data_IF_876176904837
#
_entry.id   IF_876176904837
#
_cell.length_a   1.000
_cell.length_b   1.000
_cell.length_c   1.000
_cell.angle_alpha   90.00
_cell.angle_beta   90.00
_cell.angle_gamma   90.00
#
_symmetry.space_group_name_H-M   'P 1'
#
loop_
_entity.id
_entity.type
_entity.pdbx_description
1 polymer ?
#
# COMPACT_ATOMS: atom_id res chain seq x y z
N UNK A 1 9.25 24.78 -22.75
CA UNK A 1 10.37 25.22 -22.68
C UNK A 1 10.61 26.39 -21.78
N UNK A 2 11.24 26.37 -20.75
CA UNK A 2 11.51 27.03 -20.04
C UNK A 2 12.28 28.17 -20.08
N UNK A 3 11.59 29.35 -19.63
CA UNK A 3 12.26 30.53 -20.20
C UNK A 3 13.74 30.88 -19.01
N UNK A 4 14.77 31.14 -19.47
CA UNK A 4 16.13 30.93 -18.48
C UNK A 4 15.85 32.61 -18.08
N UNK A 5 15.24 33.13 -18.65
CA UNK A 5 14.76 34.81 -17.90
C UNK A 5 13.89 35.44 -17.25
N UNK A 6 12.98 34.14 -16.76
CA UNK A 6 11.72 34.19 -16.07
C UNK A 6 12.20 33.35 -15.04
N UNK A 7 11.37 33.69 -13.82
CA UNK A 7 11.14 32.34 -12.77
C UNK A 7 10.40 31.65 -12.80
N UNK A 8 10.82 30.44 -12.23
CA UNK A 8 10.12 29.13 -12.46
C UNK A 8 9.63 28.88 -11.13
N UNK A 9 8.02 28.31 -10.97
CA UNK A 9 7.17 27.94 -9.84
C UNK A 9 7.70 26.22 -10.41
N UNK A 10 8.43 26.25 -8.56
CA UNK A 10 8.72 24.99 -8.06
C UNK A 10 7.78 24.82 -7.27
N UNK A 11 7.19 23.02 -7.26
CA UNK A 11 6.93 22.62 -5.79
C UNK A 11 7.71 21.66 -5.56
N UNK A 12 7.56 22.47 -4.45
CA UNK A 12 8.14 21.83 -2.55
C UNK A 12 7.71 20.96 -1.69
N UNK A 13 8.43 19.84 -1.10
CA UNK A 13 8.10 19.09 0.30
C UNK A 13 9.09 19.19 0.86
N UNK A 14 8.36 19.05 2.22
CA UNK A 14 9.23 19.02 3.27
C UNK A 14 9.86 17.48 4.04
N UNK A 15 10.90 17.31 3.76
CA UNK A 15 11.06 15.55 4.28
C UNK A 15 10.54 15.16 5.37
N UNK A 16 10.80 16.04 6.48
CA UNK A 16 10.58 15.71 8.05
C UNK A 16 8.80 15.87 8.11
N UNK A 17 7.76 16.53 7.88
CA UNK A 17 6.73 16.63 8.25
C UNK A 17 5.52 16.34 6.84
N UNK A 18 6.42 16.13 5.84
CA UNK A 18 5.75 15.44 3.90
C UNK A 18 4.67 16.49 3.83
N UNK A 19 4.47 17.68 3.79
CA UNK A 19 3.93 19.11 3.74
C UNK A 19 4.32 19.35 2.76
N UNK A 20 3.53 19.49 1.79
CA UNK A 20 4.38 20.27 0.16
C UNK A 20 3.98 21.82 0.07
N UNK A 21 4.50 22.69 -0.52
CA UNK A 21 4.30 23.95 -0.95
C UNK A 21 4.64 24.41 -2.00
N UNK A 22 5.10 25.96 -2.57
CA UNK A 22 5.69 26.72 -3.72
C UNK A 22 6.50 27.30 -3.07
N UNK A 23 7.23 27.66 -4.31
CA UNK A 23 8.54 28.89 -4.16
C UNK A 23 8.84 29.05 -5.56
N UNK A 24 9.34 30.53 -6.08
CA UNK A 24 9.52 30.57 -7.12
C UNK A 24 10.84 30.65 -7.17
N UNK A 25 11.71 29.86 -8.39
CA UNK A 25 13.23 29.78 -8.46
C UNK A 25 13.29 31.26 -9.61
N UNK A 26 14.65 31.60 -9.17
CA UNK A 26 15.19 33.00 -10.35
C UNK A 26 16.40 32.16 -11.03
N UNK A 27 16.35 32.34 -12.13
CA UNK A 27 17.80 31.27 -12.95
C UNK A 27 18.39 31.85 -12.98
N UNK A 28 18.17 33.66 -13.22
CA UNK A 28 19.59 34.63 -13.28
C UNK A 28 19.93 34.94 -12.06
N UNK A 29 19.46 35.25 -11.08
CA UNK A 29 19.97 35.07 -9.17
C UNK A 29 20.57 33.52 -8.97
N UNK A 30 19.74 32.65 -9.65
CA UNK A 30 20.30 31.27 -8.76
C UNK A 30 19.44 31.10 -7.30
N UNK A 31 18.89 31.88 -6.69
CA UNK A 31 18.16 32.13 -5.73
C UNK A 31 15.96 31.76 -6.03
N UNK A 32 15.94 30.99 -4.71
CA UNK A 32 14.85 30.86 -4.60
C UNK A 32 13.85 32.18 -3.55
N UNK A 33 13.34 32.39 -3.85
CA UNK A 33 12.01 33.41 -3.19
C UNK A 33 11.37 32.69 -1.80
N UNK A 34 10.51 33.44 -0.92
CA UNK A 34 10.14 32.31 0.31
C UNK A 34 9.49 31.54 -0.45
N UNK A 35 9.21 30.54 0.69
CA UNK A 35 8.39 29.25 0.32
C UNK A 35 7.16 29.60 0.91
N UNK A 36 6.28 29.34 0.24
CA UNK A 36 4.66 29.95 0.74
C UNK A 36 3.88 28.61 0.43
N UNK A 37 3.38 28.54 1.96
CA UNK A 37 2.53 27.15 1.96
C UNK A 37 3.65 25.92 2.35
N UNK A 38 4.20 26.02 3.42
CA UNK A 38 3.86 24.27 3.84
C UNK A 38 3.48 24.34 5.78
N UNK A 39 2.66 23.55 5.31
CA UNK A 39 0.86 23.12 6.24
C UNK A 39 1.08 22.05 5.98
N UNK A 40 0.03 21.65 6.93
CA UNK A 40 -0.18 19.43 6.73
C UNK A 40 -1.19 19.30 6.13
N UNK A 41 -0.96 20.00 4.78
CA UNK A 41 -1.56 19.32 3.74
C UNK A 41 -0.84 19.02 2.25
N UNK A 42 -1.28 18.22 1.49
CA UNK A 42 -0.44 18.57 -0.22
C UNK A 42 -1.35 19.45 -1.00
N UNK A 43 -0.25 19.70 -1.92
CA UNK A 43 -0.75 20.49 -3.08
C UNK A 43 -0.60 19.86 -3.93
N UNK A 44 -1.41 20.20 -5.00
CA UNK A 44 -1.59 19.66 -6.63
C UNK A 44 -0.39 20.56 -7.12
N UNK A 45 0.65 19.20 -7.67
CA UNK A 45 1.54 19.58 -8.33
C UNK A 45 1.17 20.11 -10.13
N UNK A 46 -0.09 20.32 -9.97
CA UNK A 46 -0.51 21.09 -11.24
C UNK A 46 -1.39 22.10 -10.79
N UNK A 47 -0.20 23.64 -10.81
CA UNK A 47 -1.26 24.90 -11.02
C UNK A 47 -1.01 25.77 -11.95
N UNK A 48 -2.73 26.06 -12.47
CA UNK A 48 -3.24 26.42 -13.57
C UNK A 48 -2.74 28.33 -13.35
N UNK A 49 -2.39 28.56 -14.22
CA UNK A 49 -2.00 30.09 -13.99
C UNK A 49 -3.01 30.55 -15.30
N UNK A 50 -3.82 31.57 -15.15
CA UNK A 50 -4.78 32.58 -15.59
C UNK A 50 -3.73 33.50 -17.12
N UNK A 51 -4.30 33.91 -18.14
CA UNK A 51 -3.71 34.14 -19.06
C UNK A 51 -3.19 35.94 -18.80
N UNK A 52 -3.88 36.25 -18.66
CA UNK A 52 -3.84 37.66 -18.16
C UNK A 52 -3.94 38.06 -16.79
N UNK A 53 -3.67 37.47 -15.85
CA UNK A 53 -3.52 37.94 -14.52
C UNK A 53 -2.83 37.05 -13.63
N UNK A 54 -1.99 37.25 -12.77
CA UNK A 54 -1.19 37.00 -11.62
C UNK A 54 -2.70 35.63 -10.96
N UNK A 55 -3.41 34.96 -11.12
CA UNK A 55 -4.21 34.26 -11.10
C UNK A 55 -4.03 32.81 -11.08
N UNK A 56 -3.74 31.92 -9.52
CA UNK A 56 -3.51 30.69 -9.91
C UNK A 56 -4.45 29.55 -9.04
N UNK A 57 -4.78 28.92 -9.92
CA UNK A 57 -5.79 27.86 -9.74
C UNK A 57 -5.09 26.32 -9.11
N UNK A 58 -5.09 25.83 -8.39
CA UNK A 58 -4.68 24.32 -7.43
C UNK A 58 -5.50 23.23 -6.48
N UNK A 59 -5.25 22.27 -6.62
CA UNK A 59 -6.09 22.07 -5.22
C UNK A 59 -5.55 22.17 -3.82
N UNK A 60 -6.19 21.50 -2.74
CA UNK A 60 -5.44 21.44 -1.90
C UNK A 60 -6.54 20.17 -0.92
N UNK A 61 -5.44 19.59 -0.26
CA UNK A 61 -5.92 18.37 0.60
C UNK A 61 -4.92 17.48 1.91
N UNK A 62 -5.44 16.96 2.24
CA UNK A 62 -5.13 16.10 3.08
C UNK A 62 -6.06 15.09 3.72
N UNK A 63 -5.25 14.09 4.91
CA UNK A 63 -6.45 12.75 5.05
C UNK A 63 -7.44 13.01 5.49
N UNK A 64 -7.84 13.88 6.05
CA UNK A 64 -9.35 14.37 6.41
C UNK A 64 -10.20 15.48 5.62
N UNK A 65 -9.18 16.29 4.74
CA UNK A 65 -10.00 17.10 3.53
C UNK A 65 -10.06 16.24 2.56
N UNK A 66 -10.89 16.86 1.72
CA UNK A 66 -11.25 15.97 0.43
C UNK A 66 -10.52 17.58 -0.37
N UNK A 67 -10.03 16.67 -1.98
CA UNK A 67 -9.01 17.90 -2.81
C UNK A 67 -10.18 19.10 -2.82
N UNK A 68 -9.78 20.05 -2.60
CA UNK A 68 -10.79 21.42 -2.96
C UNK A 68 -10.18 22.91 -3.46
N UNK A 69 -10.64 23.18 -4.51
CA UNK A 69 -10.03 24.24 -5.28
C UNK A 69 -9.78 25.53 -4.80
N UNK A 70 -8.57 25.86 -4.81
CA UNK A 70 -7.60 26.89 -3.97
C UNK A 70 -7.13 28.04 -5.29
N UNK A 71 -7.86 29.35 -4.81
CA UNK A 71 -7.31 30.67 -5.77
C UNK A 71 -6.87 31.36 -4.77
N UNK A 72 -5.19 31.82 -5.97
CA UNK A 72 -4.37 33.01 -4.79
C UNK A 72 -4.49 33.71 -6.41
N UNK A 73 -4.15 35.16 -5.34
CA UNK A 73 -3.96 36.23 -7.09
C UNK A 73 -2.97 37.15 -6.21
N UNK A 74 -2.29 36.18 -5.39
CA UNK A 74 -0.74 37.10 -4.73
C UNK A 74 0.47 36.49 -5.35
N UNK A 75 0.66 35.55 -6.24
CA UNK A 75 1.68 34.71 -7.08
C UNK A 75 1.93 33.64 -5.58
N UNK A 76 0.99 32.54 -5.22
CA UNK A 76 0.74 31.89 -4.55
C UNK A 76 1.00 31.61 -3.14
N UNK A 77 1.01 33.63 -2.52
CA UNK A 77 1.54 33.12 -0.78
C UNK A 77 0.67 33.42 -0.17
N UNK A 78 -0.76 33.67 -0.62
CA UNK A 78 -2.16 33.15 0.16
C UNK A 78 -3.45 32.55 -1.02
N UNK A 79 -4.24 32.02 -0.17
CA UNK A 79 -5.22 30.91 -1.37
C UNK A 79 -6.76 31.06 -0.38
N UNK A 80 -7.28 31.40 -1.12
CA UNK A 80 -8.92 31.08 -0.82
C UNK A 80 -9.42 30.01 -1.54
N UNK A 81 -10.23 29.48 -0.57
CA UNK A 81 -11.10 27.81 -1.16
C UNK A 81 -12.12 28.71 -2.04
N UNK A 82 -12.67 28.28 -3.13
CA UNK A 82 -13.37 28.52 -3.65
C UNK A 82 -14.34 27.78 -4.64
N UNK A 83 -14.34 26.26 -3.69
CA UNK A 83 -15.07 25.29 -3.96
C UNK A 83 -15.63 24.18 -2.95
N UNK A 84 -16.46 23.82 -2.40
CA UNK A 84 -16.99 22.41 -1.54
C UNK A 84 -17.49 21.65 -2.22
N UNK A 85 -16.42 20.31 -2.16
CA UNK A 85 -16.24 19.09 -2.94
C UNK A 85 -16.32 17.91 -1.85
N UNK A 86 -17.18 17.32 -1.92
CA UNK A 86 -17.37 16.29 -1.12
C UNK A 86 -17.91 16.47 0.33
N UNK A 87 -19.46 17.27 0.58
CA UNK A 87 -19.23 17.78 1.77
C UNK A 87 -20.09 16.81 2.62
N UNK A 88 -20.63 15.44 2.41
CA UNK A 88 -20.97 14.79 3.16
C UNK A 88 -20.28 14.11 3.49
N UNK A 89 -18.87 14.10 3.58
CA UNK A 89 -17.90 13.32 4.05
C UNK A 89 -17.80 13.77 5.84
N UNK A 90 -18.10 15.06 6.10
CA UNK A 90 -18.37 15.48 7.55
C UNK A 90 -19.70 14.74 8.06
N UNK A 91 -20.27 14.01 7.09
CA UNK A 91 -21.65 12.89 8.12
C UNK A 91 -20.43 11.54 8.75
N UNK A 92 -19.85 11.31 7.78
CA UNK A 92 -18.60 10.08 8.48
C UNK A 92 -17.36 10.16 9.54
N UNK A 93 -16.85 9.71 10.48
CA UNK A 93 -16.08 9.31 11.44
C UNK A 93 -14.70 8.84 10.41
N UNK A 94 -13.93 9.87 10.61
CA UNK A 94 -12.62 8.99 9.17
C UNK A 94 -11.56 8.93 10.10
N UNK A 95 -11.24 8.97 10.98
CA UNK A 95 -9.83 8.72 11.58
C UNK A 95 -8.99 9.53 11.60
N UNK A 96 -7.64 9.27 12.09
CA UNK A 96 -6.62 10.11 11.88
C UNK A 96 -5.39 9.41 10.93
N UNK A 97 -4.36 10.22 10.87
CA UNK A 97 -3.29 10.03 10.27
C UNK A 97 -1.93 10.59 10.81
N UNK A 98 -0.92 9.79 11.05
CA UNK A 98 0.58 10.57 11.70
C UNK A 98 1.71 9.66 10.98
N UNK A 99 2.96 10.50 11.20
CA UNK A 99 4.01 8.97 11.16
C UNK A 99 4.42 8.72 12.29
N UNK A 100 4.48 7.60 12.34
CA UNK A 100 5.13 6.81 13.07
C UNK A 100 6.57 6.28 13.58
N UNK A 101 7.10 6.82 14.34
CA UNK A 101 8.96 5.96 14.14
C UNK A 101 9.40 5.23 15.12
N UNK A 102 10.19 4.32 15.12
CA UNK A 102 10.75 3.38 16.22
C UNK A 102 12.40 3.06 15.78
N UNK A 103 12.89 2.31 16.78
CA UNK A 103 13.84 2.01 16.29
C UNK A 103 13.61 0.74 16.09
N UNK A 104 14.87 -0.06 14.96
CA UNK A 104 14.52 -1.08 14.11
C UNK A 104 15.88 -2.02 15.35
N UNK A 105 15.72 -3.45 14.86
CA UNK A 105 16.93 -4.32 15.50
C UNK A 105 18.03 -3.95 15.71
N UNK A 106 18.23 -3.56 14.19
CA UNK A 106 19.81 -2.68 14.10
C UNK A 106 20.13 -1.54 14.60
N UNK A 107 19.12 -0.96 14.89
CA UNK A 107 19.43 0.48 15.74
C UNK A 107 19.08 1.27 14.78
N UNK A 108 18.27 1.00 14.10
CA UNK A 108 18.06 2.53 12.77
C UNK A 108 16.65 2.99 12.79
N UNK A 109 16.83 4.39 13.27
CA UNK A 109 15.62 4.61 13.11
C UNK A 109 14.73 5.29 11.74
N UNK A 110 13.22 3.37 11.96
CA UNK A 110 12.61 3.79 10.69
C UNK A 110 11.16 4.55 10.96
N UNK A 111 10.16 5.07 10.03
CA UNK A 111 9.24 5.57 9.98
C UNK A 111 8.05 4.81 9.35
N UNK A 112 6.98 5.29 9.55
CA UNK A 112 5.80 4.47 8.52
C UNK A 112 4.23 5.45 8.87
N UNK A 113 3.79 5.29 8.24
CA UNK A 113 2.29 5.65 8.75
C UNK A 113 1.08 5.10 9.35
N UNK A 114 0.93 5.71 10.61
CA UNK A 114 0.32 5.14 11.47
C UNK A 114 -1.54 5.74 11.44
N UNK A 115 -2.57 5.02 11.01
CA UNK A 115 -3.80 5.29 11.03
C UNK A 115 -4.63 4.93 12.44
N UNK A 116 -5.04 6.00 13.02
CA UNK A 116 -5.86 5.70 14.05
C UNK A 116 -7.44 5.93 13.89
N UNK A 117 -7.87 4.98 14.70
CA UNK A 117 -9.98 4.80 14.17
C UNK A 117 -10.37 6.42 14.83
N UNK A 118 -11.46 6.72 14.71
CA UNK A 118 -12.35 7.97 15.40
C UNK A 118 -12.01 7.05 16.58
N UNK A 119 -11.79 8.03 17.78
CA UNK A 119 -12.00 8.24 19.27
C UNK A 119 -11.10 7.05 19.82
N UNK A 120 -9.80 7.06 18.80
CA UNK A 120 -8.78 6.20 19.50
C UNK A 120 -8.60 6.32 21.30
N UNK A 121 -8.56 5.40 22.11
CA UNK A 121 -8.30 5.02 23.12
C UNK A 121 -6.99 4.92 23.42
N UNK A 122 -6.13 5.57 24.12
CA UNK A 122 -4.71 4.97 24.39
C UNK A 122 -4.74 4.03 25.74
N UNK A 123 -5.64 3.66 26.54
CA UNK A 123 -5.58 3.10 27.09
C UNK A 123 -6.41 1.19 26.60
N UNK A 124 -6.55 1.20 25.08
CA UNK A 124 -7.22 -0.19 24.71
C UNK A 124 -5.91 -0.27 23.37
N UNK A 125 -6.01 -1.60 22.94
CA UNK A 125 -5.30 -1.81 21.90
C UNK A 125 -6.05 -2.30 21.07
N UNK A 126 -6.31 -2.39 19.67
CA UNK A 126 -6.79 -2.64 18.26
C UNK A 126 -6.28 -3.39 17.22
N UNK A 127 -7.22 -4.12 16.82
CA UNK A 127 -7.00 -5.05 16.05
C UNK A 127 -6.24 -4.27 14.66
N UNK A 128 -4.95 -5.00 14.32
CA UNK A 128 -4.21 -4.20 13.26
C UNK A 128 -3.95 -4.83 11.63
N UNK A 129 -4.18 -3.96 10.98
CA UNK A 129 -3.65 -4.59 9.48
C UNK A 129 -2.48 -4.00 9.00
N UNK A 130 -1.37 -4.35 8.96
CA UNK A 130 -0.31 -3.68 8.49
C UNK A 130 -0.55 -4.32 7.17
N UNK A 131 -0.01 -3.15 6.37
CA UNK A 131 -0.10 -2.75 4.90
C UNK A 131 1.32 -2.00 4.29
N UNK A 132 1.90 -2.60 3.62
CA UNK A 132 3.19 -2.06 2.86
C UNK A 132 3.43 -2.50 1.27
N UNK A 133 4.02 -1.48 1.27
CA UNK A 133 4.79 -1.89 -0.22
C UNK A 133 6.25 -1.68 -0.66
N UNK A 134 6.57 -0.37 -0.51
CA UNK A 134 8.18 0.21 -0.25
C UNK A 134 8.08 1.47 0.34
N UNK A 135 7.65 2.35 0.34
CA UNK A 135 7.59 3.66 1.03
C UNK A 135 6.58 4.83 0.60
N UNK A 136 5.59 4.77 1.93
CA UNK A 136 4.50 5.46 1.89
C UNK A 136 4.55 6.57 2.44
N UNK A 137 5.59 6.79 3.24
CA UNK A 137 5.22 7.89 4.36
C UNK A 137 5.23 9.46 3.80
N UNK A 138 5.64 9.44 2.45
CA UNK A 138 5.72 10.17 1.26
C UNK A 138 3.74 10.92 1.32
N UNK A 139 2.85 10.17 2.06
CA UNK A 139 1.85 9.79 1.30
C UNK A 139 1.01 10.51 2.20
N UNK A 140 0.92 11.05 3.80
CA UNK A 140 0.93 11.46 4.94
C UNK A 140 -0.08 12.38 4.97
N UNK A 141 0.05 12.98 3.48
CA UNK A 141 -1.54 14.41 3.66
C UNK A 141 -2.15 13.99 2.73
N UNK A 142 -2.16 12.80 1.65
CA UNK A 142 -2.78 12.54 0.41
C UNK A 142 -4.42 11.95 0.93
N UNK A 143 -5.57 12.45 0.47
CA UNK A 143 -6.42 12.39 1.03
C UNK A 143 -7.15 10.59 0.15
N UNK A 144 -7.54 9.57 1.50
CA UNK A 144 -7.62 8.54 0.42
C UNK A 144 -9.16 8.72 -0.26
N UNK A 145 -9.17 8.51 -1.32
CA UNK A 145 -10.27 8.17 -1.85
C UNK A 145 -11.63 7.27 -1.28
N UNK A 146 -13.01 7.23 -1.04
CA UNK A 146 -13.89 6.49 -0.04
C UNK A 146 -14.16 5.73 -1.20
N UNK A 147 -13.19 5.31 -2.02
CA UNK A 147 -13.93 3.48 -2.99
C UNK A 147 -13.12 2.66 -2.30
N UNK A 148 -14.03 1.24 -2.71
CA UNK A 148 -13.26 0.15 -3.01
C UNK A 148 -12.11 -0.16 -3.88
N UNK A 149 -10.58 -0.29 -3.41
CA UNK A 149 -10.05 0.14 -3.96
C UNK A 149 -9.62 -1.52 -4.82
N UNK A 150 -8.56 -1.05 -5.46
CA UNK A 150 -8.57 -2.41 -6.85
C UNK A 150 -7.94 -3.14 -6.08
N UNK A 151 -7.03 -3.01 -5.23
CA UNK A 151 -5.46 -3.83 -4.62
C UNK A 151 -5.45 -4.28 -3.39
N UNK A 152 -5.40 -2.86 -2.16
CA UNK A 152 -5.30 -3.04 -1.16
C UNK A 152 -6.36 -2.49 -0.06
N UNK A 153 -6.27 -1.91 0.71
CA UNK A 153 -6.93 -1.72 2.25
C UNK A 153 -7.33 -0.37 1.85
N UNK A 154 -8.79 0.33 1.88
CA UNK A 154 -8.58 1.93 2.09
C UNK A 154 -8.55 2.07 3.56
N UNK A 155 -7.82 3.36 3.73
CA UNK A 155 -7.24 3.23 5.63
C UNK A 155 -8.87 3.88 6.28
N UNK A 156 -9.27 4.91 5.33
CA UNK A 156 -10.46 5.68 6.05
C UNK A 156 -11.63 4.72 6.51
N UNK A 157 -11.62 3.56 5.50
CA UNK A 157 -12.66 2.28 5.45
C UNK A 157 -12.56 1.66 6.61
N UNK A 158 -11.26 1.04 6.78
CA UNK A 158 -10.95 0.29 7.88
C UNK A 158 -10.69 1.08 9.11
N UNK A 159 -10.08 2.08 9.06
CA UNK A 159 -9.97 3.39 10.19
C UNK A 159 -11.61 3.56 11.10
N UNK A 160 -12.17 3.98 9.81
CA UNK A 160 -13.92 3.90 10.66
C UNK A 160 -14.55 2.57 11.63
N UNK A 161 -13.83 1.68 10.90
CA UNK A 161 -14.48 0.35 11.49
C UNK A 161 -13.62 0.13 12.66
N UNK A 162 -13.08 1.03 13.55
CA UNK A 162 -12.11 0.25 14.06
C UNK A 162 -10.85 -0.62 13.80
N UNK A 163 -10.26 -0.27 13.19
CA UNK A 163 -8.89 -1.38 13.08
C UNK A 163 -7.86 0.02 12.89
N UNK A 164 -6.62 -0.40 13.27
CA UNK A 164 -5.67 0.00 13.17
C UNK A 164 -4.39 -0.31 11.92
N UNK A 165 -4.18 1.13 11.14
CA UNK A 165 -3.66 0.58 9.91
C UNK A 165 -1.93 1.04 10.09
N UNK A 166 -1.10 0.36 10.02
CA UNK A 166 0.25 0.26 10.41
C UNK A 166 1.28 0.61 8.90
N UNK A 167 1.35 1.77 7.95
CA UNK A 167 2.07 1.19 6.43
C UNK A 167 3.69 1.51 6.99
N UNK A 168 4.40 0.79 7.60
CA UNK A 168 6.24 1.15 7.42
C UNK A 168 6.64 1.12 6.01
N UNK A 169 7.98 2.16 5.99
CA UNK A 169 8.37 2.41 5.01
C UNK A 169 9.99 1.19 5.42
N UNK A 170 9.61 0.50 4.20
CA UNK A 170 10.69 -0.35 3.66
C UNK A 170 11.87 -0.29 2.67
N UNK A 171 12.85 -0.58 3.54
CA UNK A 171 14.04 0.00 2.47
C UNK A 171 15.20 -1.15 2.49
N UNK A 172 15.54 -1.90 1.55
CA UNK A 172 16.20 -3.26 1.24
C UNK A 172 18.00 -3.10 0.99
N UNK A 173 18.39 -3.95 1.88
CA UNK A 173 19.38 -4.37 1.37
C UNK A 173 19.33 -5.11 0.42
N UNK A 174 20.81 -4.82 -0.79
CA UNK A 174 20.97 -5.79 -1.62
C UNK A 174 21.59 -7.32 -1.44
N UNK A 175 20.29 -8.11 -2.40
CA UNK A 175 20.40 -9.99 -2.34
C UNK A 175 19.51 -10.30 -0.95
N UNK A 176 18.78 -9.45 -0.14
CA UNK A 176 18.48 -9.38 1.25
C UNK A 176 16.92 -8.94 0.81
N UNK A 177 15.90 -8.89 -0.22
CA UNK A 177 14.99 -7.79 0.05
C UNK A 177 14.00 -8.81 0.92
N UNK A 178 13.43 -9.90 0.90
CA UNK A 178 12.95 -10.53 2.24
C UNK A 178 13.17 -10.31 3.47
N UNK A 179 14.01 -10.37 3.63
CA UNK A 179 14.49 -10.45 4.66
C UNK A 179 14.54 -8.85 5.37
N UNK A 180 14.86 -8.00 4.77
CA UNK A 180 14.79 -6.70 4.83
C UNK A 180 13.48 -5.95 5.54
N UNK A 181 12.51 -6.57 4.49
CA UNK A 181 11.00 -6.21 4.69
C UNK A 181 10.90 -7.31 5.87
N UNK A 182 11.17 -8.43 6.32
CA UNK A 182 10.73 -9.09 7.67
C UNK A 182 11.54 -8.07 9.03
N UNK A 183 12.50 -7.30 8.61
CA UNK A 183 13.14 -7.03 9.98
C UNK A 183 12.01 -5.75 10.00
N UNK A 184 12.09 -4.91 9.10
CA UNK A 184 11.43 -3.64 9.74
C UNK A 184 9.90 -3.52 9.82
N UNK A 185 9.24 -5.30 9.37
CA UNK A 185 7.50 -4.99 9.26
C UNK A 185 7.95 -5.14 11.09
N UNK A 186 8.31 -6.35 11.50
CA UNK A 186 8.53 -7.03 12.35
C UNK A 186 8.99 -5.96 13.56
N UNK A 187 9.93 -5.12 13.77
CA UNK A 187 10.28 -5.03 14.59
C UNK A 187 9.32 -3.52 14.46
N UNK A 188 8.70 -2.73 13.69
CA UNK A 188 7.56 -2.06 13.68
C UNK A 188 6.59 -2.59 14.17
N UNK A 189 5.75 -3.55 14.20
CA UNK A 189 4.65 -4.35 14.56
C UNK A 189 4.74 -4.39 16.10
N UNK A 190 6.14 -5.23 16.02
CA UNK A 190 6.34 -5.10 18.19
C UNK A 190 6.38 -3.95 18.57
N UNK A 191 7.16 -2.87 17.90
CA UNK A 191 7.06 -1.59 19.10
C UNK A 191 5.43 -1.43 18.91
N UNK A 192 4.70 -1.26 18.24
CA UNK A 192 3.20 -0.74 18.28
C UNK A 192 2.69 -1.81 19.84
N UNK A 193 2.94 -3.16 19.53
CA UNK A 193 2.37 -3.97 20.38
C UNK A 193 2.73 -3.50 21.69
N UNK A 194 4.06 -2.95 21.93
CA UNK A 194 5.08 -2.34 23.38
C UNK A 194 4.27 -1.35 23.80
N UNK A 195 3.75 -0.53 22.64
CA UNK A 195 3.39 0.38 22.90
C UNK A 195 1.61 0.56 23.57
N UNK A 196 0.92 -0.38 23.00
CA UNK A 196 -0.31 -0.67 23.55
C UNK A 196 -1.07 -0.02 22.44
N UNK A 197 -0.78 -0.08 21.32
CA UNK A 197 -1.79 0.50 20.01
C UNK A 197 -2.33 -0.58 19.39
N UNK A 198 -1.37 -1.73 19.05
CA UNK A 198 -1.81 -3.10 18.33
C UNK A 198 -2.24 -4.31 19.44
N UNK A 199 -3.01 -4.75 19.31
CA UNK A 199 -3.87 -5.97 19.78
C UNK A 199 -2.56 -7.00 19.37
N UNK A 200 -1.67 -8.00 20.39
CA UNK A 200 -0.91 -8.80 19.56
C UNK A 200 -1.82 -9.73 19.10
N UNK A 201 -2.64 -10.19 19.63
CA UNK A 201 -3.56 -11.84 19.55
C UNK A 201 -4.49 -11.29 17.58
N UNK A 202 -4.77 -9.82 17.61
CA UNK A 202 -5.34 -9.60 16.79
C UNK A 202 -4.98 -8.47 15.09
N UNK A 203 -3.56 -9.30 14.71
CA UNK A 203 -2.51 -8.76 13.72
C UNK A 203 -3.03 -9.65 12.52
N UNK A 204 -2.69 -8.34 11.62
CA UNK A 204 -2.78 -9.15 10.06
C UNK A 204 -1.65 -8.37 9.10
N UNK A 205 -1.46 -9.35 7.85
CA UNK A 205 -0.69 -8.09 7.11
C UNK A 205 -1.53 -8.27 5.72
N UNK A 206 -1.60 -6.98 5.10
CA UNK A 206 -2.29 -7.00 3.61
C UNK A 206 -1.04 -6.28 2.97
N UNK A 207 -0.61 -6.92 1.30
CA UNK A 207 -0.37 -5.95 0.41
C UNK A 207 -0.57 -6.99 -1.24
N UNK A 208 -0.07 -5.84 -2.31
CA UNK A 208 -0.34 -6.52 -3.85
C UNK A 208 0.93 -6.19 -3.98
N UNK A 209 1.13 -7.55 -5.22
CA UNK A 209 2.51 -7.16 -6.03
C UNK A 209 3.83 -7.77 -5.04
N UNK A 210 4.70 -6.72 -4.85
CA UNK A 210 5.51 -6.53 -4.75
C UNK A 210 5.30 -6.91 -3.18
N UNK A 211 4.38 -6.29 -2.11
CA UNK A 211 3.99 -6.17 -0.94
C UNK A 211 3.09 -7.95 -0.95
N UNK A 212 2.94 -8.46 -1.78
CA UNK A 212 2.51 -10.05 -1.15
C UNK A 212 3.40 -10.88 -1.49
N UNK A 213 4.38 -10.43 -2.40
CA UNK A 213 5.79 -11.68 -2.17
C UNK A 213 6.34 -10.86 -0.83
N UNK A 214 6.57 -10.08 -0.33
CA UNK A 214 6.80 -9.58 1.03
C UNK A 214 6.45 -10.45 1.80
N UNK A 215 4.84 -10.27 2.18
CA UNK A 215 4.10 -10.59 2.73
C UNK A 215 4.10 -12.37 3.01
N UNK A 216 4.22 -13.23 1.68
CA UNK A 216 4.51 -14.85 1.78
C UNK A 216 5.79 -14.90 2.38
N UNK A 217 7.22 -13.95 1.73
CA UNK A 217 8.21 -14.25 2.37
C UNK A 217 8.42 -14.18 4.39
N UNK A 218 7.43 -13.33 4.87
CA UNK A 218 7.33 -13.03 6.49
C UNK A 218 6.84 -14.27 6.61
N UNK A 219 5.79 -14.57 6.23
CA UNK A 219 4.46 -15.45 6.48
C UNK A 219 6.05 -16.94 7.02
N UNK A 220 6.85 -17.23 6.24
CA UNK A 220 7.61 -18.35 6.19
C UNK A 220 8.74 -18.26 7.09
N UNK A 221 8.53 -17.10 7.79
CA UNK A 221 9.41 -16.54 8.92
C UNK A 221 8.92 -16.53 10.63
N UNK A 222 7.61 -16.37 10.34
CA UNK A 222 6.62 -16.20 11.62
C UNK A 222 5.36 -16.39 11.18
N UNK A 223 4.95 -16.77 12.72
CA UNK A 223 3.51 -17.02 13.07
C UNK A 223 2.61 -15.86 13.73
N UNK A 224 2.92 -14.83 13.84
CA UNK A 224 2.51 -13.76 14.49
C UNK A 224 1.68 -13.31 14.46
N UNK A 225 1.27 -13.42 13.00
CA UNK A 225 -0.52 -12.64 12.17
C UNK A 225 -0.77 -13.75 12.15
N UNK A 226 -2.61 -13.20 12.54
CA UNK A 226 -3.64 -14.04 12.84
C UNK A 226 -4.46 -14.27 11.41
N UNK A 227 -4.17 -13.35 10.18
CA UNK A 227 -3.97 -13.96 9.00
C UNK A 227 -3.69 -12.95 8.27
N UNK A 228 -3.26 -13.11 6.76
CA UNK A 228 -2.94 -12.18 5.84
C UNK A 228 -3.66 -12.66 4.36
N UNK A 229 -3.59 -11.27 3.80
CA UNK A 229 -4.20 -10.64 2.28
C UNK A 229 -2.80 -10.99 1.52
N UNK A 230 -2.71 -11.66 0.13
CA UNK A 230 -1.51 -11.71 -0.42
C UNK A 230 -2.17 -11.23 -1.64
N UNK A 231 -2.01 -10.16 -2.03
CA UNK A 231 -2.56 -10.20 -4.02
C UNK A 231 -1.20 -10.22 -4.96
N UNK A 232 -1.34 -10.92 -6.21
CA UNK A 232 0.02 -11.14 -6.82
C UNK A 232 0.65 -11.13 -6.63
N UNK A 233 1.34 -12.20 -5.78
CA UNK A 233 2.61 -12.45 -5.14
C UNK A 233 3.92 -13.02 -6.32
N UNK A 234 4.96 -12.52 -6.29
CA UNK A 234 5.73 -13.49 -6.66
C UNK A 234 6.03 -14.67 -5.48
N UNK A 235 5.89 -15.50 -5.80
CA UNK A 235 6.42 -16.76 -5.07
C UNK A 235 7.84 -17.85 -5.46
N UNK A 236 8.39 -17.52 -6.42
CA UNK A 236 8.91 -17.90 -7.41
C UNK A 236 10.05 -17.11 -7.83
N UNK A 237 11.27 -16.67 -7.47
CA UNK A 237 11.73 -15.94 -8.66
C UNK A 237 12.72 -16.56 -9.25
N UNK A 238 12.76 -18.25 -9.21
CA UNK A 238 13.79 -18.89 -10.18
C UNK A 238 13.05 -18.81 -11.61
N UNK A 239 11.50 -19.08 -11.31
CA UNK A 239 10.70 -19.34 -12.78
C UNK A 239 10.02 -17.98 -13.34
N UNK A 240 10.00 -16.51 -12.34
CA UNK A 240 9.68 -15.14 -12.56
C UNK A 240 10.86 -14.54 -13.19
N UNK A 241 11.98 -15.08 -12.87
CA UNK A 241 13.20 -14.14 -13.55
C UNK A 241 13.34 -14.07 -15.01
N UNK A 242 13.14 -15.00 -15.82
CA UNK A 242 12.87 -15.76 -17.31
C UNK A 242 11.91 -15.31 -18.12
N UNK A 243 10.82 -14.70 -17.30
CA UNK A 243 9.37 -14.00 -17.17
C UNK A 243 9.25 -12.83 -18.56
N UNK A 244 8.18 -12.62 -19.18
CA UNK A 244 8.14 -11.27 -19.56
C UNK A 244 7.31 -10.40 -19.04
N UNK A 245 7.17 -9.50 -18.79
CA UNK A 245 6.03 -8.17 -18.52
C UNK A 245 5.43 -8.16 -19.71
N UNK A 246 4.01 -9.05 -20.06
CA UNK A 246 3.26 -9.14 -21.43
C UNK A 246 2.70 -7.75 -21.54
N UNK A 247 2.46 -6.76 -20.52
CA UNK A 247 2.02 -5.24 -20.30
C UNK A 247 2.85 -4.47 -21.79
N UNK A 248 4.50 -4.87 -21.74
CA UNK A 248 5.09 -3.90 -21.85
C UNK A 248 5.91 -4.71 -22.63
N UNK A 249 5.82 -6.20 -22.90
CA UNK A 249 7.08 -7.06 -23.74
C UNK A 249 8.35 -7.00 -23.32
N UNK A 250 8.51 -6.52 -22.39
CA UNK A 250 10.30 -6.80 -21.44
C UNK A 250 10.26 -8.02 -21.20
N UNK A 251 12.01 -8.32 -21.26
CA UNK A 251 12.02 -9.49 -20.22
C UNK A 251 12.02 -8.77 -18.47
N UNK A 252 11.87 -9.95 -17.42
CA UNK A 252 12.40 -9.42 -16.03
C UNK A 252 12.96 -9.69 -15.17
N UNK A 253 14.69 -9.73 -15.99
CA UNK A 253 15.62 -9.75 -15.03
C UNK A 253 16.50 -8.41 -14.60
N UNK A 254 16.41 -7.50 -15.00
CA UNK A 254 16.80 -6.47 -14.62
C UNK A 254 16.12 -6.19 -13.25
N UNK A 255 14.62 -6.19 -13.15
CA UNK A 255 13.90 -5.97 -12.02
C UNK A 255 14.21 -6.70 -11.04
N UNK A 256 14.47 -8.04 -11.18
CA UNK A 256 15.73 -9.06 -10.40
C UNK A 256 16.40 -8.47 -9.59
N UNK A 257 17.48 -8.16 -10.65
CA UNK A 257 19.15 -7.77 -10.73
C UNK A 257 19.30 -6.62 -9.91
N UNK A 258 18.56 -5.44 -10.46
CA UNK A 258 19.01 -4.01 -10.37
C UNK A 258 18.21 -2.61 -9.49
N UNK A 259 16.74 -3.19 -9.51
CA UNK A 259 15.66 -2.32 -9.56
C UNK A 259 14.53 -3.43 -8.06
N UNK A 260 13.32 -3.10 -8.44
CA UNK A 260 12.65 -4.36 -7.05
C UNK A 260 13.20 -4.77 -6.29
N UNK A 261 13.89 -5.87 -6.69
CA UNK A 261 14.44 -7.10 -5.93
C UNK A 261 15.53 -6.80 -5.75
N UNK A 262 16.75 -6.35 -6.28
CA UNK A 262 17.62 -5.84 -5.63
C UNK A 262 18.62 -6.77 -4.93
N UNK A 263 18.67 -8.18 -5.68
CA UNK A 263 19.17 -9.72 -5.83
C UNK A 263 21.09 -8.93 -6.10
N UNK A 264 21.39 -8.51 -6.92
CA UNK A 264 22.86 -7.70 -7.43
C UNK A 264 23.44 -8.85 -8.32
N UNK A 265 22.92 -10.18 -8.64
CA UNK A 265 23.21 -11.23 -9.64
C UNK A 265 22.62 -11.93 -10.17
N UNK A 266 22.68 -11.92 -11.19
CA UNK A 266 22.29 -13.02 -12.00
C UNK A 266 21.73 -14.44 -11.55
N UNK A 267 20.58 -14.92 -11.88
CA UNK A 267 20.04 -16.28 -11.71
C UNK A 267 21.24 -17.86 -11.45
N UNK A 268 21.99 -17.48 -12.86
CA UNK A 268 23.50 -18.25 -13.00
C UNK A 268 24.75 -18.10 -12.20
N UNK A 269 24.80 -16.74 -11.75
CA UNK A 269 25.99 -16.45 -11.05
C UNK A 269 25.72 -16.53 -9.63
N UNK A 270 24.36 -17.33 -9.25
CA UNK A 270 23.78 -17.37 -7.69
C UNK A 270 22.69 -18.18 -7.56
N UNK A 271 21.87 -19.44 -8.29
CA UNK A 271 21.11 -20.19 -8.24
C UNK A 271 20.61 -19.88 -6.33
N UNK A 272 21.34 -20.04 -5.74
CA UNK A 272 20.94 -20.29 -4.13
C UNK A 272 20.20 -18.93 -3.55
N UNK A 273 20.77 -17.85 -4.19
CA UNK A 273 20.55 -16.03 -3.78
C UNK A 273 18.37 -16.36 -4.22
N UNK A 274 17.94 -16.56 -5.65
CA UNK A 274 16.47 -16.81 -6.18
C UNK A 274 15.85 -18.27 -5.13
N UNK A 275 16.88 -18.95 -5.05
CA UNK A 275 15.76 -20.02 -3.86
C UNK A 275 15.63 -19.36 -2.79
N UNK A 276 16.53 -19.08 -2.16
CA UNK A 276 16.09 -18.52 -0.75
C UNK A 276 15.52 -17.43 -0.84
N UNK A 277 15.43 -16.31 -1.14
CA UNK A 277 14.49 -15.46 -1.92
C UNK A 277 13.08 -16.02 -1.96
N UNK A 278 12.61 -17.40 -2.25
CA UNK A 278 11.47 -17.43 -2.90
C UNK A 278 10.70 -18.47 -1.97
N UNK A 279 9.74 -17.76 -1.91
CA UNK A 279 8.84 -18.35 -0.64
C UNK A 279 8.47 -19.43 -0.77
N UNK A 280 8.24 -20.11 -1.98
CA UNK A 280 7.82 -21.59 -2.65
C UNK A 280 8.35 -22.59 -2.21
N UNK A 281 9.92 -22.29 -1.64
CA UNK A 281 10.64 -23.23 -1.58
C UNK A 281 10.57 -23.53 0.09
N UNK A 282 9.96 -22.68 0.95
CA UNK A 282 8.88 -22.95 2.34
C UNK A 282 7.78 -22.52 2.90
N UNK A 283 6.89 -22.40 2.04
CA UNK A 283 5.66 -22.74 2.15
C UNK A 283 5.00 -23.49 3.28
N UNK A 284 5.62 -24.89 3.09
CA UNK A 284 5.52 -25.93 4.62
C UNK A 284 5.78 -24.92 5.80
N UNK A 285 6.37 -23.65 5.75
CA UNK A 285 6.91 -23.10 7.54
C UNK A 285 4.99 -22.10 7.93
N UNK A 286 4.46 -22.12 6.60
CA UNK A 286 3.53 -20.98 6.92
C UNK A 286 2.04 -21.79 7.22
N UNK A 287 1.57 -21.40 8.67
CA UNK A 287 0.61 -21.76 9.13
C UNK A 287 -0.60 -20.44 9.41
N UNK A 288 -0.01 -19.04 9.06
CA UNK A 288 -1.19 -17.84 8.98
C UNK A 288 -1.97 -18.45 7.85
N UNK A 289 -3.09 -18.28 8.17
CA UNK A 289 -4.52 -18.97 6.73
C UNK A 289 -4.21 -16.71 6.07
N UNK A 290 -4.29 -17.79 4.75
CA UNK A 290 -4.34 -16.71 3.83
C UNK A 290 -5.61 -16.49 2.60
N UNK A 291 -5.68 -15.29 2.13
CA UNK A 291 -6.33 -15.18 1.17
C UNK A 291 -6.00 -14.21 -0.18
N UNK A 292 -5.67 -14.86 -1.42
CA UNK A 292 -5.14 -15.03 -2.16
C UNK A 292 -5.76 -13.72 -3.08
N UNK A 293 -5.35 -13.00 -4.05
CA UNK A 293 -5.89 -12.41 -5.39
C UNK A 293 -4.51 -12.30 -6.28
N UNK A 294 -5.19 -13.16 -7.36
CA UNK A 294 -4.55 -12.95 -8.38
C UNK A 294 -5.55 -13.24 -9.76
N UNK A 295 -5.45 -12.59 -11.18
CA UNK A 295 -6.03 -12.90 -11.93
C UNK A 295 -5.01 -13.59 -12.80
N UNK A 296 -6.09 -13.71 -14.24
CA UNK A 296 -5.90 -14.67 -14.94
C UNK A 296 -4.78 -14.00 -16.39
N UNK A 297 -5.51 -12.71 -16.28
CA UNK A 297 -4.99 -11.86 -17.19
C UNK A 297 -3.77 -10.67 -16.94
N UNK A 298 -2.84 -11.35 -15.87
CA UNK A 298 -1.87 -10.74 -14.85
C UNK A 298 -0.84 -10.47 -16.37
N UNK A 299 -0.56 -8.89 -16.26
CA UNK A 299 0.39 -8.39 -17.28
C UNK A 299 1.78 -8.22 -16.63
N UNK A 300 1.56 -8.51 -15.30
CA UNK A 300 2.93 -8.11 -14.42
C UNK A 300 3.33 -8.49 -13.78
N UNK A 301 2.61 -9.51 -13.03
CA UNK A 301 2.81 -10.30 -12.40
C UNK A 301 2.89 -12.20 -13.10
N UNK A 302 3.23 -13.30 -13.61
CA UNK A 302 2.35 -14.41 -14.53
C UNK A 302 1.40 -14.86 -12.96
N UNK A 303 0.25 -15.28 -14.11
CA UNK A 303 -1.20 -15.81 -12.98
C UNK A 303 -0.16 -17.25 -12.33
N UNK A 304 0.74 -18.08 -13.31
CA UNK A 304 1.15 -19.13 -12.62
C UNK A 304 2.03 -18.91 -11.38
N UNK A 305 2.44 -17.63 -10.79
CA UNK A 305 2.97 -17.37 -9.58
C UNK A 305 1.69 -17.85 -8.25
N UNK A 306 0.59 -17.25 -8.93
CA UNK A 306 -0.59 -17.34 -7.89
C UNK A 306 -0.76 -18.83 -8.06
N UNK A 307 -1.02 -19.39 -8.89
CA UNK A 307 -1.11 -21.20 -9.64
C UNK A 307 -0.30 -22.01 -7.91
N UNK A 308 1.27 -21.92 -8.40
CA UNK A 308 2.32 -22.22 -7.60
C UNK A 308 1.79 -22.05 -5.98
N UNK A 309 1.56 -20.90 -5.46
CA UNK A 309 1.58 -20.59 -4.17
C UNK A 309 0.17 -21.45 -3.72
N UNK A 310 -0.93 -21.03 -4.37
CA UNK A 310 -2.39 -21.63 -4.12
C UNK A 310 -1.84 -23.39 -3.94
N UNK A 311 -1.75 -23.77 -4.75
CA UNK A 311 -1.65 -25.11 -4.77
C UNK A 311 -0.53 -25.93 -3.86
N UNK A 312 0.49 -25.25 -3.78
CA UNK A 312 1.40 -25.52 -2.63
C UNK A 312 0.87 -25.41 -1.23
N UNK A 313 0.45 -24.32 -1.07
CA UNK A 313 -0.48 -24.07 0.28
C UNK A 313 -1.30 -25.32 0.43
N UNK A 314 -2.58 -25.37 -0.49
CA UNK A 314 -3.73 -26.86 -0.33
C UNK A 314 -2.97 -27.76 -0.33
N UNK A 315 -2.15 -28.44 -0.94
CA UNK A 315 -1.44 -29.93 -0.92
C UNK A 315 -0.62 -29.61 0.40
N UNK A 316 -0.42 -29.05 1.57
CA UNK A 316 0.15 -29.15 2.68
C UNK A 316 -0.89 -28.67 3.67
N UNK A 317 -2.08 -28.94 2.69
CA UNK A 317 -3.51 -28.43 3.85
C UNK A 317 -3.39 -27.40 4.79
N UNK A 318 -2.53 -26.10 4.17
CA UNK A 318 -3.24 -24.77 4.89
C UNK A 318 -4.27 -24.24 4.17
N UNK A 319 -4.44 -23.21 5.36
CA UNK A 319 -5.90 -22.93 4.71
C UNK A 319 -5.76 -21.68 3.56
N UNK A 320 -6.29 -21.67 3.10
CA UNK A 320 -6.24 -20.51 1.68
C UNK A 320 -6.89 -20.32 0.81
N UNK A 321 -7.58 -19.07 0.53
CA UNK A 321 -8.63 -18.93 -0.38
C UNK A 321 -7.76 -18.36 -1.68
N UNK A 322 -7.72 -18.52 -2.82
CA UNK A 322 -7.78 -17.86 -4.20
C UNK A 322 -8.61 -16.96 -4.66
N UNK A 323 -9.02 -15.90 -4.93
CA UNK A 323 -9.77 -14.86 -5.71
C UNK A 323 -9.12 -14.61 -7.20
N UNK A 324 -9.70 -15.23 -8.33
CA UNK A 324 -9.20 -14.89 -9.19
C UNK A 324 -10.56 -14.30 -9.80
N UNK A 325 -10.42 -13.05 -10.77
CA UNK A 325 -11.39 -12.44 -11.49
C UNK A 325 -10.78 -12.50 -12.84
N UNK A 326 -12.12 -13.46 -13.45
CA UNK A 326 -11.59 -13.77 -14.75
C UNK A 326 -11.58 -12.85 -15.64
N UNK A 327 -10.61 -12.70 -16.73
CA UNK A 327 -10.48 -11.39 -17.17
C UNK A 327 -10.03 -9.77 -16.80
N UNK A 328 -9.39 -10.18 -15.47
CA UNK A 328 -9.17 -8.95 -15.01
C UNK A 328 -7.11 -9.19 -14.88
N UNK A 329 -6.47 -7.45 -15.28
CA UNK A 329 -5.02 -7.84 -15.07
C UNK A 329 -4.90 -7.89 -13.76
N UNK A 330 -3.63 -6.99 -13.78
CA UNK A 330 -3.01 -7.27 -11.87
C UNK A 330 -3.97 -6.72 -10.76
N UNK A 331 -4.52 -6.79 -11.27
CA UNK A 331 -5.80 -6.00 -10.60
C UNK A 331 -6.76 -6.02 -10.31
N UNK A 332 -8.07 -5.99 -10.00
CA UNK A 332 -9.46 -6.02 -10.58
C UNK A 332 -9.95 -4.30 -11.23
N UNK A 333 -10.22 -4.25 -12.34
CA UNK A 333 -10.54 -3.16 -12.75
C UNK A 333 -11.63 -2.50 -13.09
N UNK A 334 -12.36 -3.73 -13.02
CA UNK A 334 -13.87 -3.45 -13.17
C UNK A 334 -14.68 -3.15 -12.01
N UNK A 335 -15.41 -2.51 -11.93
CA UNK A 335 -15.98 -1.70 -10.75
C UNK A 335 -16.76 -2.88 -9.96
N UNK A 336 -17.76 -4.01 -9.96
CA UNK A 336 -18.13 -4.67 -9.89
C UNK A 336 -17.22 -5.67 -8.89
N UNK A 337 -15.92 -5.98 -9.47
CA UNK A 337 -14.92 -7.11 -9.50
C UNK A 337 -14.17 -6.17 -8.14
N UNK A 338 -14.30 -5.14 -8.52
CA UNK A 338 -13.26 -4.05 -6.96
C UNK A 338 -14.17 -4.22 -5.98
N UNK A 339 -15.61 -4.22 -6.14
CA UNK A 339 -16.60 -4.10 -4.96
C UNK A 339 -16.70 -5.30 -4.17
N UNK A 340 -16.62 -6.53 -5.12
CA UNK A 340 -16.78 -7.26 -4.44
C UNK A 340 -15.04 -7.98 -3.94
N UNK A 341 -14.35 -7.83 -4.36
CA UNK A 341 -13.29 -8.27 -3.71
C UNK A 341 -12.99 -7.79 -2.37
N UNK A 342 -12.93 -6.06 -2.46
CA UNK A 342 -13.30 -5.71 -1.13
C UNK A 342 -13.93 -6.12 0.14
N UNK A 343 -15.47 -6.95 -0.82
CA UNK A 343 -16.46 -7.06 0.50
C UNK A 343 -15.63 -8.41 1.18
N UNK A 344 -15.20 -9.46 0.13
CA UNK A 344 -14.54 -10.49 0.86
C UNK A 344 -13.15 -10.60 1.56
N UNK A 345 -12.04 -9.60 1.54
CA UNK A 345 -11.37 -8.84 2.09
C UNK A 345 -11.55 -8.51 3.54
N UNK A 346 -12.69 -7.40 3.44
CA UNK A 346 -13.16 -6.82 4.95
C UNK A 346 -13.93 -8.31 5.52
N UNK A 347 -14.57 -9.20 4.87
CA UNK A 347 -15.02 -10.48 5.44
C UNK A 347 -14.34 -11.17 6.50
N UNK A 348 -12.83 -10.91 5.78
CA UNK A 348 -11.80 -12.20 6.00
C UNK A 348 -11.35 -11.75 6.83
N UNK A 349 -10.63 -10.03 7.16
CA UNK A 349 -10.39 -9.87 8.63
C UNK A 349 -11.13 -9.49 9.54
N UNK A 350 -12.68 -8.84 9.25
CA UNK A 350 -13.48 -8.99 10.13
C UNK A 350 -13.53 -10.78 11.22
N UNK A 351 -13.44 -11.85 10.36
CA UNK A 351 -13.52 -13.14 10.89
C UNK A 351 -13.00 -13.05 11.53
N UNK A 352 -11.21 -13.13 10.91
CA UNK A 352 -10.05 -13.20 11.97
C UNK A 352 -9.43 -12.54 13.40
N UNK A 353 -9.88 -10.98 12.94
CA UNK A 353 -9.56 -9.88 13.49
C UNK A 353 -10.66 -9.46 14.77
N UNK A 354 -11.94 -9.70 13.83
CA UNK A 354 -13.10 -9.60 14.99
C UNK A 354 -13.54 -10.93 15.61
N UNK A 355 -13.66 -11.84 15.27
CA UNK A 355 -14.62 -13.08 15.59
C UNK A 355 -15.90 -12.89 14.54
N UNK A 356 -15.73 -12.14 13.36
CA UNK A 356 -17.24 -12.23 13.04
C UNK A 356 -17.45 -13.97 12.35
N UNK A 357 -18.82 -14.55 12.11
CA UNK A 357 -18.96 -15.14 11.41
C UNK A 357 -18.12 -15.59 10.24
N UNK A 358 -18.02 -16.66 9.89
CA UNK A 358 -17.00 -16.95 8.65
C UNK A 358 -18.06 -16.86 7.53
N UNK A 359 -17.81 -16.40 6.53
CA UNK A 359 -18.75 -16.07 5.36
C UNK A 359 -19.24 -17.33 4.64
N UNK A 360 -20.18 -17.82 3.96
CA UNK A 360 -20.27 -18.72 3.54
C UNK A 360 -19.48 -18.90 2.38
N UNK A 361 -18.80 -18.39 1.46
CA UNK A 361 -17.85 -18.49 0.47
C UNK A 361 -16.42 -18.82 1.02
N UNK A 362 -15.86 -18.17 2.10
CA UNK A 362 -15.13 -19.00 3.18
C UNK A 362 -15.15 -20.40 3.32
N UNK A 363 -16.26 -20.61 3.95
CA UNK A 363 -16.75 -21.97 4.42
C UNK A 363 -16.63 -23.35 3.50
N UNK A 364 -17.40 -22.82 2.05
CA UNK A 364 -18.04 -23.60 1.49
C UNK A 364 -17.26 -23.73 0.01
N UNK A 365 -16.86 -22.47 -0.15
CA UNK A 365 -16.75 -21.42 -1.99
C UNK A 365 -17.88 -21.39 -2.55
N UNK A 366 -17.66 -21.32 -3.83
CA UNK A 366 -18.85 -20.43 -4.42
C UNK A 366 -19.09 -21.23 -5.74
N UNK A 367 -19.88 -22.94 -6.21
CA UNK A 367 -19.97 -23.63 -6.99
C UNK A 367 -20.17 -22.43 -8.40
N UNK A 368 -19.74 -23.26 -9.71
CA UNK A 368 -19.27 -22.65 -10.47
C UNK A 368 -20.59 -22.46 -11.19
N UNK A 369 -21.40 -23.04 -10.63
CA UNK A 369 -22.79 -22.78 -11.72
C UNK A 369 -23.39 -21.65 -10.72
N UNK A 370 -23.23 -21.45 -9.80
CA UNK A 370 -23.81 -20.60 -8.98
C UNK A 370 -22.87 -18.82 -9.09
N UNK A 371 -22.11 -18.92 -9.93
CA UNK A 371 -21.41 -17.66 -10.69
C UNK A 371 -21.92 -16.76 -10.82
N UNK A 372 -22.11 -15.42 -10.24
CA UNK A 372 -22.85 -14.09 -10.79
C UNK A 372 -24.52 -14.62 -9.92
N UNK A 373 -25.12 -15.85 -9.65
CA UNK A 373 -26.24 -15.48 -8.62
C UNK A 373 -25.99 -15.56 -7.45
N UNK A 374 -25.13 -16.05 -6.61
CA UNK A 374 -25.00 -16.16 -5.30
C UNK A 374 -23.18 -16.03 -4.97
N UNK A 375 -23.26 -15.00 -4.14
CA UNK A 375 -22.35 -14.60 -3.79
C UNK A 375 -21.44 -15.52 -2.66
N UNK A 376 -21.93 -15.85 -1.36
CA UNK A 376 -21.97 -16.21 -0.53
C UNK A 376 -21.39 -15.23 0.57
N UNK A 377 -21.94 -14.57 0.64
CA UNK A 377 -20.72 -12.94 1.46
C UNK A 377 -22.05 -13.58 2.61
#
# INVERSE_FOLDING_TARGET
FLSPSAPWLIHLKDDTNKSTGYSWFNPASFSLDSVYVLSDFEHSRQVTKARSADTYLFTKENFATFPDLQLSGDRLKTSVRISEANPQQKQYAWGTIQLYQWMDWDSVMRTGLLVLPPGFDTLRSYPTIVNFYEKSSDELHNHPTPAPHRSTINYAFYASRGYVIFNPDISYKIGLPGESAYQIVMSGTSNLVNDRIADRENLALQGHSWGGYQIAYILTRTNMFKCAEAGAAVVNMTSAYDGIRWETGKGRQFQYEKEQSRLGKTLWQDPNLYINNSPLFKINKIETPLLLLHNDEDGAVPFEQGIEFYLALRRLDKKAWLLNYRGEPHWPVKWQNRKDFNIRMSQFFDHYLKGQPMPEWMAKGVPAVERGVNKGY
#
